data_IF_954308934020
#
_entry.id   IF_954308934020
#
_cell.length_a   1.000
_cell.length_b   1.000
_cell.length_c   1.000
_cell.angle_alpha   90.00
_cell.angle_beta   90.00
_cell.angle_gamma   90.00
#
_symmetry.space_group_name_H-M   'P 1'
#
loop_
_entity.id
_entity.type
_entity.pdbx_description
1 polymer ?
#
# COMPACT_ATOMS: atom_id res chain seq x y z
N UNK A 1 3.68 -0.13 6.61
CA UNK A 1 2.36 -0.79 6.73
C UNK A 1 1.75 -1.00 5.52
N UNK A 2 1.58 -2.38 5.05
CA UNK A 2 1.15 -3.00 3.79
C UNK A 2 -0.81 -3.13 4.26
N UNK A 3 -1.54 -2.22 2.98
CA UNK A 3 -3.21 -2.55 3.39
C UNK A 3 -3.88 -2.91 2.33
N UNK A 4 -4.72 -4.10 2.45
CA UNK A 4 -5.41 -4.56 1.27
C UNK A 4 -7.19 -3.86 1.18
N UNK A 5 -6.85 -3.62 -0.26
CA UNK A 5 -8.14 -2.64 -0.76
C UNK A 5 -8.73 -3.53 -1.03
N UNK A 6 -10.19 -3.67 -1.21
CA UNK A 6 -11.51 -4.19 -1.34
C UNK A 6 -12.23 -3.40 -3.11
N UNK A 7 -13.27 -4.17 -3.68
CA UNK A 7 -13.44 -3.80 -4.56
C UNK A 7 -14.24 -2.70 -3.99
N UNK A 8 -14.30 -2.13 -3.16
CA UNK A 8 -15.65 -1.29 -2.30
C UNK A 8 -14.73 0.43 -2.67
N UNK A 9 -13.57 0.48 -3.12
CA UNK A 9 -13.18 1.81 -2.95
C UNK A 9 -13.22 3.10 -4.19
N UNK A 10 -14.54 2.77 -4.58
CA UNK A 10 -15.44 3.69 -5.64
C UNK A 10 -15.82 4.98 -5.48
N UNK A 11 -16.01 5.13 -4.78
CA UNK A 11 -16.39 6.74 -4.21
C UNK A 11 -15.05 7.61 -4.01
N UNK A 12 -15.08 8.40 -4.29
CA UNK A 12 -14.22 9.99 -4.10
C UNK A 12 -13.59 10.46 -2.94
N UNK A 13 -15.02 10.48 -2.13
CA UNK A 13 -15.09 10.57 -0.43
C UNK A 13 -14.06 10.20 0.16
N UNK A 14 -13.69 8.81 -0.32
CA UNK A 14 -12.51 7.63 0.36
C UNK A 14 -11.05 8.25 -0.12
N UNK A 15 -11.04 8.96 -1.41
CA UNK A 15 -9.83 8.85 -2.02
C UNK A 15 -9.07 10.37 -0.85
N UNK A 16 -10.17 11.33 -0.46
CA UNK A 16 -9.49 12.50 0.03
C UNK A 16 -8.92 11.97 1.33
N UNK A 17 -9.62 10.94 2.57
CA UNK A 17 -9.19 10.61 3.69
C UNK A 17 -8.32 9.84 3.39
N UNK A 18 -7.89 8.75 2.34
CA UNK A 18 -6.97 7.80 2.38
C UNK A 18 -5.59 8.76 1.89
N UNK A 19 -5.76 10.14 1.46
CA UNK A 19 -4.48 10.94 1.26
C UNK A 19 -4.12 11.11 2.09
N UNK A 20 -4.67 12.12 3.42
CA UNK A 20 -4.77 12.16 4.37
C UNK A 20 -3.71 11.41 5.37
N UNK A 21 -4.20 10.27 5.59
CA UNK A 21 -3.90 9.14 6.29
C UNK A 21 -2.99 9.28 5.59
N UNK A 22 -2.44 8.97 4.06
CA UNK A 22 -0.98 8.60 4.08
C UNK A 22 0.13 9.68 4.29
N UNK A 23 -0.07 11.22 4.16
CA UNK A 23 0.52 11.81 4.43
C UNK A 23 1.02 12.15 6.01
N UNK A 24 -0.21 11.43 6.75
CA UNK A 24 0.02 11.74 8.67
C UNK A 24 1.20 10.26 8.78
N UNK A 25 0.76 9.30 7.92
CA UNK A 25 1.51 7.94 8.12
C UNK A 25 3.07 8.14 7.36
N UNK A 26 3.68 8.86 6.42
CA UNK A 26 4.52 9.25 6.17
C UNK A 26 5.16 10.76 6.48
N UNK A 27 4.47 11.24 7.18
CA UNK A 27 5.38 12.20 8.77
C UNK A 27 5.76 11.30 9.65
N UNK A 28 5.24 10.18 10.03
CA UNK A 28 6.45 9.01 11.20
C UNK A 28 7.29 8.49 10.21
N UNK A 29 7.55 8.61 8.90
CA UNK A 29 8.63 7.58 8.41
C UNK A 29 7.69 6.08 7.94
N UNK A 30 6.68 6.40 7.81
CA UNK A 30 6.19 4.76 7.46
C UNK A 30 5.70 4.99 5.64
N UNK A 31 6.17 4.22 5.04
CA UNK A 31 5.45 4.44 3.68
C UNK A 31 4.49 3.16 3.77
N UNK A 32 3.21 3.77 3.14
CA UNK A 32 2.19 2.43 2.77
C UNK A 32 2.08 1.97 1.32
N UNK A 33 1.40 0.60 1.50
CA UNK A 33 1.79 -0.21 0.20
C UNK A 33 0.47 -0.65 0.15
N UNK A 34 -0.61 -0.19 -0.76
CA UNK A 34 -1.98 -1.02 -0.83
C UNK A 34 -2.28 -1.86 -2.09
N UNK A 35 -2.45 -3.09 -2.31
CA UNK A 35 -2.94 -4.05 -2.85
C UNK A 35 -3.90 -4.20 -3.19
N UNK A 36 -4.90 -5.05 -4.31
CA UNK A 36 -6.21 -5.11 -4.21
C UNK A 36 -6.39 -6.38 -4.08
N UNK A 37 -7.57 -6.98 -3.13
CA UNK A 37 -7.87 -8.51 -2.76
C UNK A 37 -7.48 -9.11 -3.97
N UNK A 38 -7.89 -9.18 -5.01
CA UNK A 38 -7.51 -9.95 -6.19
C UNK A 38 -5.51 -10.23 -6.72
N UNK A 39 -5.39 -9.30 -6.49
CA UNK A 39 -3.86 -8.90 -6.80
C UNK A 39 -2.89 -9.73 -5.66
N UNK A 40 -3.27 -9.71 -4.43
CA UNK A 40 -3.24 -10.80 -3.49
C UNK A 40 -3.23 -12.32 -3.40
N UNK A 41 -4.49 -12.41 -3.96
CA UNK A 41 -5.60 -13.75 -3.76
C UNK A 41 -4.58 -14.32 -5.28
N UNK A 42 -4.27 -13.57 -6.43
CA UNK A 42 -4.46 -14.14 -7.82
C UNK A 42 -2.38 -13.73 -8.22
N UNK A 43 -1.94 -12.98 -7.33
CA UNK A 43 -0.62 -12.67 -8.61
C UNK A 43 0.41 -12.10 -6.90
N UNK A 44 0.35 -13.57 -5.99
CA UNK A 44 1.12 -13.43 -4.83
C UNK A 44 2.55 -13.06 -4.77
N UNK A 45 3.35 -13.59 -5.91
CA UNK A 45 4.18 -13.51 -6.31
C UNK A 45 4.92 -11.77 -6.74
N UNK A 46 3.94 -11.60 -7.36
CA UNK A 46 4.31 -9.70 -7.64
C UNK A 46 4.08 -9.09 -6.08
N UNK A 47 3.05 -9.15 -5.66
CA UNK A 47 2.78 -8.26 -4.17
C UNK A 47 4.09 -8.42 -3.87
N UNK A 48 5.12 -9.91 -3.21
CA UNK A 48 5.95 -10.16 -3.02
C UNK A 48 6.71 -9.49 -3.43
N UNK A 49 7.64 -9.44 -4.44
CA UNK A 49 8.24 -8.64 -5.19
C UNK A 49 8.39 -7.65 -4.86
N UNK A 50 7.29 -6.56 -4.66
CA UNK A 50 6.82 -5.50 -4.18
C UNK A 50 6.87 -4.64 -3.28
N UNK A 51 6.67 -5.87 -2.48
CA UNK A 51 7.44 -5.60 -0.56
C UNK A 51 8.93 -5.81 -0.47
N UNK A 52 9.85 -6.92 -0.95
CA UNK A 52 10.89 -7.19 -0.89
C UNK A 52 11.74 -6.02 -1.52
N UNK A 53 11.30 -5.12 -2.61
CA UNK A 53 12.34 -4.05 -3.49
C UNK A 53 12.30 -3.34 -2.75
N UNK A 54 10.70 -2.57 -1.59
CA UNK A 54 10.45 -1.80 -1.00
C UNK A 54 11.35 -1.79 0.19
N UNK A 55 11.64 -2.73 1.06
CA UNK A 55 12.15 -3.40 2.17
C UNK A 55 13.89 -3.00 1.21
N UNK A 56 14.22 -3.66 0.45
CA UNK A 56 15.13 -3.39 0.07
C UNK A 56 15.64 -2.51 -0.15
N UNK A 57 14.95 -1.22 -0.71
CA UNK A 57 15.57 0.03 -0.70
C UNK A 57 15.57 0.88 0.32
N UNK A 58 14.78 0.47 1.62
CA UNK A 58 14.96 0.84 2.95
C UNK A 58 16.35 0.85 3.42
N UNK A 59 16.44 -0.73 3.75
CA UNK A 59 17.84 -1.36 4.02
C UNK A 59 18.94 -0.86 3.93
N UNK A 60 19.02 -0.70 2.27
CA UNK A 60 20.66 0.25 1.72
C UNK A 60 20.38 1.97 1.98
N UNK A 61 19.49 2.41 2.60
CA UNK A 61 20.23 3.39 3.29
C UNK A 61 20.44 3.34 4.33
#
# INVERSE_FOLDING_TARGET
MVELDGSQHFEAVHQAKDSERDAQLAGIGLKVLRFDDRQVLTEVDAVMAVIFRVVEERIKR
#
